data_IF_367955653035
#
_entry.id   IF_367955653035
#
_cell.length_a   1.000
_cell.length_b   1.000
_cell.length_c   1.000
_cell.angle_alpha   90.00
_cell.angle_beta   90.00
_cell.angle_gamma   90.00
#
_symmetry.space_group_name_H-M   'P 1'
#
loop_
_entity.id
_entity.type
_entity.pdbx_description
1 polymer ?
#
# COMPACT_ATOMS: atom_id res chain seq x y z
N UNK A 1 64.55 54.21 5.90
CA UNK A 1 64.49 52.59 6.13
C UNK A 1 63.09 51.61 5.95
N UNK A 2 62.75 51.61 4.64
CA UNK A 2 61.38 51.05 4.31
C UNK A 2 61.82 49.94 4.06
N UNK A 3 61.21 49.15 4.97
CA UNK A 3 61.70 46.92 4.62
C UNK A 3 60.16 46.83 4.53
N UNK A 4 59.74 46.68 2.51
CA UNK A 4 59.20 45.81 2.24
C UNK A 4 59.07 44.58 2.37
N UNK A 5 58.06 43.88 3.25
CA UNK A 5 58.16 42.88 3.48
C UNK A 5 57.44 42.18 2.07
N UNK A 6 57.96 41.36 0.90
CA UNK A 6 57.53 40.73 -0.55
C UNK A 6 56.84 39.38 -0.24
N UNK A 7 55.44 39.66 -0.23
CA UNK A 7 54.57 38.48 0.04
C UNK A 7 55.08 36.90 -0.96
N UNK A 8 55.81 35.86 -0.77
CA UNK A 8 56.43 34.91 -1.65
C UNK A 8 55.06 34.26 -2.64
N UNK A 9 54.70 34.04 -3.68
CA UNK A 9 53.89 33.82 -4.44
C UNK A 9 54.38 31.91 -4.72
N UNK A 10 53.91 31.34 -3.61
CA UNK A 10 54.32 29.81 -3.46
C UNK A 10 53.33 28.89 -3.37
N UNK A 11 52.74 28.74 -4.30
CA UNK A 11 51.62 27.26 -4.31
C UNK A 11 50.88 27.34 -5.67
N UNK A 12 51.42 28.21 -6.96
CA UNK A 12 50.60 27.44 -8.03
C UNK A 12 50.85 26.77 -8.82
N UNK A 13 52.28 25.56 -8.48
CA UNK A 13 52.42 24.38 -9.19
C UNK A 13 52.04 23.54 -8.43
N UNK A 14 51.16 23.87 -7.19
CA UNK A 14 50.65 22.61 -6.57
C UNK A 14 49.40 22.78 -6.45
N UNK A 15 48.81 24.09 -6.54
CA UNK A 15 47.30 24.16 -6.96
C UNK A 15 47.15 23.30 -8.43
N UNK A 16 48.11 23.21 -9.13
CA UNK A 16 47.57 22.92 -10.06
C UNK A 16 47.76 21.20 -10.43
N UNK A 17 48.73 20.92 -10.03
CA UNK A 17 48.43 19.11 -9.29
C UNK A 17 47.41 18.76 -8.85
N UNK A 18 46.83 19.64 -7.71
CA UNK A 18 45.33 19.57 -6.88
C UNK A 18 44.00 19.63 -7.86
N UNK A 19 44.04 20.58 -8.83
CA UNK A 19 43.45 20.66 -9.67
C UNK A 19 43.28 19.51 -11.02
N UNK A 20 44.25 19.20 -11.38
CA UNK A 20 44.66 18.24 -11.89
C UNK A 20 43.95 16.55 -11.74
N UNK A 21 44.59 16.23 -10.07
CA UNK A 21 44.58 15.34 -9.67
C UNK A 21 42.77 15.38 -9.37
N UNK A 22 41.64 16.22 -8.92
CA UNK A 22 40.66 16.52 -8.62
C UNK A 22 39.96 16.51 -9.83
N UNK A 23 40.42 16.61 -10.58
CA UNK A 23 39.82 16.91 -12.31
C UNK A 23 39.92 14.83 -13.09
N UNK A 24 40.44 14.33 -12.44
CA UNK A 24 41.35 13.20 -12.85
C UNK A 24 40.32 12.15 -11.76
N UNK A 25 39.70 12.31 -10.48
CA UNK A 25 38.97 12.10 -9.67
C UNK A 25 37.75 12.22 -10.49
N UNK A 26 37.34 13.08 -10.28
CA UNK A 26 36.31 14.22 -11.01
C UNK A 26 35.81 12.69 -12.70
N UNK A 27 36.92 12.53 -12.87
CA UNK A 27 36.77 11.79 -14.72
C UNK A 27 36.44 10.20 -14.46
N UNK A 28 37.45 9.89 -13.29
CA UNK A 28 37.20 8.23 -12.60
C UNK A 28 35.93 7.94 -12.21
N UNK A 29 34.92 9.40 -11.43
CA UNK A 29 33.73 8.83 -10.61
C UNK A 29 32.76 8.98 -11.68
N UNK A 30 33.26 9.90 -12.49
CA UNK A 30 32.01 9.72 -13.73
C UNK A 30 31.69 9.07 -14.70
N UNK A 31 32.88 8.44 -14.76
CA UNK A 31 33.18 7.29 -15.85
C UNK A 31 32.20 5.92 -15.56
N UNK A 32 32.94 6.10 -13.86
CA UNK A 32 32.14 4.76 -12.47
C UNK A 32 30.75 4.61 -12.77
N UNK A 33 30.40 5.98 -12.45
CA UNK A 33 29.19 6.21 -12.69
C UNK A 33 27.95 5.77 -13.75
N UNK A 34 28.74 6.56 -14.68
CA UNK A 34 27.98 6.42 -16.26
C UNK A 34 27.87 4.65 -16.47
N UNK A 35 28.94 3.96 -16.34
CA UNK A 35 28.98 2.59 -16.25
C UNK A 35 28.47 1.45 -15.33
N UNK A 36 27.96 1.82 -14.21
CA UNK A 36 27.23 1.57 -13.31
C UNK A 36 25.14 1.41 -13.74
N UNK A 37 25.22 2.70 -14.51
CA UNK A 37 23.77 3.21 -14.80
C UNK A 37 23.60 2.56 -16.08
N UNK A 38 24.67 2.30 -16.75
CA UNK A 38 24.55 1.57 -18.36
C UNK A 38 24.60 -0.25 -18.07
N UNK A 39 24.99 -0.58 -16.56
CA UNK A 39 24.76 -2.13 -16.23
C UNK A 39 23.04 -1.96 -15.23
N UNK A 40 22.99 -1.09 -14.36
CA UNK A 40 21.55 -1.01 -14.22
C UNK A 40 20.45 -1.03 -15.50
N UNK A 41 20.49 -0.52 -16.25
CA UNK A 41 19.95 -0.50 -17.81
C UNK A 41 20.04 -1.86 -18.10
N UNK A 42 21.12 -2.36 -18.68
CA UNK A 42 20.98 -3.71 -19.24
C UNK A 42 20.18 -4.86 -18.44
N UNK A 43 20.18 -4.51 -17.30
CA UNK A 43 19.52 -5.99 -16.36
C UNK A 43 18.39 -5.90 -16.17
N UNK A 44 18.02 -4.28 -16.13
CA UNK A 44 16.28 -4.02 -16.39
C UNK A 44 15.79 -4.02 -17.65
N UNK A 45 16.49 -4.22 -18.76
CA UNK A 45 16.23 -4.20 -19.77
C UNK A 45 15.75 -6.20 -20.59
N UNK A 46 17.48 -6.78 -19.80
CA UNK A 46 16.74 -7.77 -19.33
C UNK A 46 15.73 -8.64 -18.77
N UNK A 47 15.35 -7.46 -17.46
CA UNK A 47 14.38 -8.15 -16.81
C UNK A 47 13.21 -7.98 -17.17
N UNK A 48 12.74 -7.19 -18.02
CA UNK A 48 11.78 -6.77 -19.38
C UNK A 48 11.44 -7.92 -20.04
N UNK A 49 12.89 -7.99 -20.96
CA UNK A 49 12.84 -9.04 -21.95
C UNK A 49 12.87 -10.58 -21.35
N UNK A 50 12.78 -10.81 -19.89
CA UNK A 50 12.29 -12.15 -19.49
C UNK A 50 11.02 -12.10 -19.31
N UNK A 51 10.08 -11.15 -18.61
CA UNK A 51 9.00 -10.94 -18.47
C UNK A 51 8.61 -10.96 -20.11
N UNK A 52 8.25 -10.82 -21.04
CA UNK A 52 8.39 -10.96 -22.10
C UNK A 52 8.32 -12.17 -22.74
N UNK A 53 9.29 -13.30 -22.59
CA UNK A 53 9.34 -14.54 -22.82
C UNK A 53 8.33 -15.56 -22.31
N UNK A 54 7.81 -14.62 -20.91
CA UNK A 54 6.53 -15.61 -20.14
C UNK A 54 5.63 -15.03 -21.08
N UNK A 55 5.48 -14.41 -22.03
CA UNK A 55 3.48 -14.08 -22.68
C UNK A 55 3.25 -12.86 -21.75
N UNK A 56 4.07 -11.96 -21.05
CA UNK A 56 3.83 -10.80 -20.53
C UNK A 56 4.79 -9.58 -20.46
N UNK A 57 3.87 -8.70 -21.66
CA UNK A 57 4.23 -7.36 -22.03
C UNK A 57 4.46 -6.91 -21.33
N UNK A 58 5.43 -6.37 -20.31
CA UNK A 58 6.32 -5.14 -19.59
C UNK A 58 6.72 -4.17 -20.15
N UNK A 59 5.80 -3.52 -20.60
CA UNK A 59 6.45 -1.91 -21.85
C UNK A 59 7.02 -0.75 -20.29
N UNK A 60 8.11 -0.63 -20.21
CA UNK A 60 8.41 1.15 -19.93
C UNK A 60 8.84 1.76 -20.89
N UNK A 61 7.86 3.16 -21.14
CA UNK A 61 7.89 3.78 -22.44
C UNK A 61 9.27 4.75 -21.42
N UNK A 62 10.09 4.95 -22.82
CA UNK A 62 10.93 5.87 -22.71
C UNK A 62 12.51 5.36 -21.49
N UNK A 63 12.24 4.44 -20.95
CA UNK A 63 13.64 4.10 -19.97
C UNK A 63 14.50 5.16 -19.96
N UNK A 64 14.55 5.41 -18.68
CA UNK A 64 15.75 6.46 -18.33
C UNK A 64 16.56 6.49 -17.19
N UNK A 65 17.72 6.98 -17.21
CA UNK A 65 18.29 6.15 -15.96
C UNK A 65 18.87 7.84 -15.83
N UNK A 66 19.18 8.73 -14.99
CA UNK A 66 19.36 10.08 -14.21
C UNK A 66 19.87 10.22 -12.67
N UNK A 67 20.39 11.00 -12.04
CA UNK A 67 20.66 11.11 -11.25
C UNK A 67 22.17 11.51 -10.67
N UNK A 68 23.10 11.13 -11.76
CA UNK A 68 24.21 12.28 -11.38
C UNK A 68 25.02 13.34 -10.62
N UNK A 69 25.29 13.43 -9.65
CA UNK A 69 26.67 12.55 -9.19
C UNK A 69 25.95 11.62 -8.32
N UNK A 70 24.60 11.45 -6.88
CA UNK A 70 24.58 11.51 -6.44
C UNK A 70 23.16 10.00 -6.06
N UNK A 71 22.56 9.75 -6.89
CA UNK A 71 21.41 8.97 -6.74
C UNK A 71 21.24 8.81 -8.42
N UNK A 72 20.92 7.38 -8.56
CA UNK A 72 20.31 6.70 -9.43
C UNK A 72 19.02 6.50 -9.25
N UNK A 73 18.19 7.40 -10.37
CA UNK A 73 16.83 7.64 -10.58
C UNK A 73 16.45 6.52 -12.09
N UNK A 74 15.46 5.53 -11.71
CA UNK A 74 14.98 5.33 -13.01
C UNK A 74 13.73 5.68 -13.38
N UNK A 75 13.85 6.20 -14.33
CA UNK A 75 12.27 6.89 -14.65
C UNK A 75 11.54 6.24 -16.41
N UNK A 76 10.31 6.54 -16.25
CA UNK A 76 9.25 5.93 -17.52
C UNK A 76 8.12 6.80 -17.41
N UNK A 77 8.33 7.57 -19.08
CA UNK A 77 6.97 7.50 -19.01
C UNK A 77 5.35 7.04 -18.72
N UNK A 78 5.64 5.65 -19.13
CA UNK A 78 4.04 4.90 -18.79
C UNK A 78 4.70 3.67 -18.88
N UNK A 79 3.63 2.65 -17.99
CA UNK A 79 3.93 1.88 -16.96
C UNK A 79 2.77 0.49 -18.10
N UNK A 80 3.01 -0.30 -18.90
CA UNK A 80 2.12 -0.80 -19.43
C UNK A 80 2.58 -2.83 -18.88
N UNK A 81 1.32 -3.17 -18.33
CA UNK A 81 1.30 -4.67 -18.20
C UNK A 81 0.27 -5.72 -19.09
N UNK A 82 0.40 -6.49 -19.88
CA UNK A 82 -0.39 -7.26 -20.63
C UNK A 82 -0.07 -8.69 -20.94
N UNK A 83 -0.94 -9.49 -20.66
CA UNK A 83 -0.64 -10.83 -20.05
C UNK A 83 -1.51 -11.40 -21.10
N UNK A 84 -0.89 -11.92 -22.51
CA UNK A 84 -2.10 -12.19 -23.00
C UNK A 84 -2.70 -13.66 -22.84
N UNK A 85 -2.11 -14.66 -21.97
CA UNK A 85 -2.59 -15.69 -21.84
C UNK A 85 -3.97 -15.46 -20.81
N UNK A 86 -3.56 -14.55 -19.78
CA UNK A 86 -4.86 -14.62 -18.91
C UNK A 86 -6.11 -13.41 -19.60
N UNK A 87 -5.49 -12.69 -20.58
CA UNK A 87 -6.22 -11.26 -21.44
C UNK A 87 -6.42 -10.00 -20.49
N UNK A 88 -4.96 -10.13 -19.47
CA UNK A 88 -5.10 -8.97 -18.20
C UNK A 88 -4.24 -7.81 -18.68
N UNK A 89 -4.66 -6.81 -19.52
CA UNK A 89 -4.24 -5.30 -19.43
C UNK A 89 -4.15 -4.69 -18.28
N UNK A 90 -3.36 -3.95 -17.91
CA UNK A 90 -2.98 -3.38 -17.02
C UNK A 90 -2.02 -2.12 -16.97
N UNK A 91 -2.54 -0.63 -17.27
CA UNK A 91 -1.65 0.74 -17.69
C UNK A 91 -1.72 1.55 -16.42
N UNK A 92 -0.39 2.49 -16.68
CA UNK A 92 0.02 3.95 -15.41
C UNK A 92 0.49 4.57 -15.83
N UNK A 93 0.32 6.01 -15.42
CA UNK A 93 1.12 6.63 -15.69
C UNK A 93 2.74 6.91 -15.25
N UNK A 94 3.60 7.77 -15.24
CA UNK A 94 4.73 7.97 -15.20
C UNK A 94 5.20 7.10 -14.10
N UNK A 95 6.41 6.51 -14.02
CA UNK A 95 7.36 5.80 -12.62
C UNK A 95 8.36 6.03 -12.87
N UNK A 96 9.24 6.28 -11.39
CA UNK A 96 10.40 6.84 -10.96
C UNK A 96 10.79 6.26 -9.68
N UNK A 97 11.98 5.44 -9.83
CA UNK A 97 12.46 4.75 -8.43
C UNK A 97 14.10 5.58 -8.86
N UNK A 98 13.93 5.71 -7.40
CA UNK A 98 15.28 6.36 -6.85
C UNK A 98 15.80 5.81 -5.57
N UNK A 99 17.15 5.37 -6.35
CA UNK A 99 17.81 4.88 -5.11
C UNK A 99 19.43 5.62 -4.68
N UNK A 100 19.43 6.37 -3.77
CA UNK A 100 20.95 7.10 -3.17
C UNK A 100 22.15 5.92 -3.17
N UNK A 101 23.29 6.59 -3.71
CA UNK A 101 24.65 6.05 -3.43
C UNK A 101 24.94 5.66 -1.88
N UNK A 102 24.46 6.82 -1.36
CA UNK A 102 24.86 6.68 0.27
C UNK A 102 23.73 5.06 1.15
N UNK A 103 22.63 5.36 0.40
CA UNK A 103 21.61 4.06 1.10
C UNK A 103 21.03 3.32 -0.09
N UNK A 104 21.87 2.59 -0.75
CA UNK A 104 21.69 1.73 -1.94
C UNK A 104 20.06 0.76 -1.36
N UNK A 105 20.05 0.32 -0.16
CA UNK A 105 18.97 -0.47 0.18
C UNK A 105 17.94 -0.19 0.60
N UNK A 106 17.61 1.36 0.46
CA UNK A 106 16.42 1.99 0.86
C UNK A 106 15.99 2.78 -0.95
N UNK A 107 15.27 2.06 -1.91
CA UNK A 107 15.17 3.06 -2.84
C UNK A 107 13.95 3.31 -2.95
N UNK A 108 13.33 4.22 -3.06
CA UNK A 108 12.03 5.32 -3.09
C UNK A 108 11.00 4.96 -4.55
N UNK A 109 10.15 4.47 -4.97
CA UNK A 109 9.51 4.26 -6.42
C UNK A 109 8.30 5.69 -5.95
N UNK A 110 8.11 6.34 -6.78
CA UNK A 110 6.91 6.76 -7.09
C UNK A 110 6.44 6.60 -8.42
N UNK A 111 4.58 6.02 -8.44
CA UNK A 111 3.91 6.42 -9.21
C UNK A 111 2.82 7.41 -10.10
N UNK A 112 2.54 7.65 -10.89
CA UNK A 112 1.54 8.72 -11.33
C UNK A 112 0.19 7.75 -11.89
N UNK A 113 -1.09 7.89 -11.31
CA UNK A 113 -2.32 7.50 -11.68
C UNK A 113 -2.27 8.16 -13.58
N UNK A 114 -3.18 7.81 -14.02
CA UNK A 114 -4.50 6.99 -13.55
C UNK A 114 -4.17 5.52 -13.76
N UNK A 115 -3.95 4.11 -12.95
CA UNK A 115 -4.08 2.95 -13.47
C UNK A 115 -5.72 2.73 -14.12
N UNK A 116 -5.27 2.14 -15.26
CA UNK A 116 -6.76 1.51 -16.15
C UNK A 116 -6.42 -0.16 -15.84
N UNK A 117 -6.99 -0.97 -15.62
CA UNK A 117 -7.44 -2.57 -15.33
C UNK A 117 -8.23 -2.73 -16.66
N UNK A 118 -7.93 -3.99 -17.31
CA UNK A 118 -8.94 -4.38 -18.61
C UNK A 118 -8.83 -5.79 -17.51
N UNK A 119 -9.64 -6.34 -17.19
CA UNK A 119 -10.04 -7.82 -16.72
C UNK A 119 -10.89 -8.57 -17.14
N UNK A 120 -11.16 -9.84 -17.78
CA UNK A 120 -12.06 -10.22 -18.59
C UNK A 120 -13.29 -10.91 -17.65
N UNK A 121 -14.38 -10.41 -18.15
CA UNK A 121 -15.64 -10.82 -16.82
C UNK A 121 -15.61 -9.66 -15.57
N UNK A 122 -15.19 -8.80 -15.44
CA UNK A 122 -14.82 -7.43 -14.55
C UNK A 122 -15.33 -5.99 -15.59
N UNK A 123 -15.87 -5.38 -14.92
CA UNK A 123 -15.87 -3.86 -15.88
C UNK A 123 -14.83 -3.26 -15.58
N UNK A 124 -14.26 -2.59 -16.42
CA UNK A 124 -12.98 -1.97 -16.59
C UNK A 124 -12.84 -1.11 -15.34
N UNK A 125 -12.07 -0.43 -14.55
CA UNK A 125 -11.60 0.43 -13.67
C UNK A 125 -10.72 1.63 -13.68
N UNK A 126 -11.27 2.43 -13.47
CA UNK A 126 -9.83 3.84 -13.46
C UNK A 126 -10.02 3.81 -12.01
N UNK A 127 -8.64 4.17 -11.89
CA UNK A 127 -8.15 4.28 -10.31
C UNK A 127 -7.23 5.83 -10.48
N UNK A 128 -7.49 6.27 -9.62
CA UNK A 128 -6.23 7.73 -10.02
C UNK A 128 -6.14 8.35 -8.62
N UNK A 129 -4.58 8.82 -8.23
CA UNK A 129 -4.26 9.48 -7.24
C UNK A 129 -3.10 10.86 -7.40
N UNK A 130 -3.20 11.43 -6.57
CA UNK A 130 -1.93 12.46 -6.83
C UNK A 130 -0.79 12.06 -6.43
N UNK A 131 -0.33 11.80 -5.56
CA UNK A 131 0.60 11.37 -4.90
C UNK A 131 0.88 9.54 -4.55
N UNK A 132 1.83 8.37 -5.58
CA UNK A 132 1.62 7.52 -4.67
C UNK A 132 3.18 6.78 -4.35
N UNK A 133 3.53 6.62 -3.30
CA UNK A 133 5.51 6.17 -2.93
C UNK A 133 5.24 5.14 -2.22
N UNK A 134 6.66 4.55 -2.81
CA UNK A 134 6.17 3.22 -2.00
C UNK A 134 7.68 2.78 -1.75
N UNK A 135 7.98 3.21 -0.25
CA UNK A 135 9.81 2.71 -0.14
C UNK A 135 9.82 1.42 0.74
N UNK A 136 11.01 0.88 0.57
CA UNK A 136 11.69 -0.38 0.62
C UNK A 136 12.89 -0.46 1.17
N UNK A 137 12.88 -0.91 2.54
CA UNK A 137 14.44 -1.44 3.04
C UNK A 137 14.28 -2.69 2.82
N UNK A 138 15.61 -3.24 2.06
CA UNK A 138 15.94 -4.04 1.83
C UNK A 138 17.01 -4.46 2.60
N UNK A 139 17.05 -5.77 3.14
CA UNK A 139 18.31 -6.56 4.03
C UNK A 139 18.03 -7.87 3.64
N UNK A 140 19.20 -8.69 3.48
CA UNK A 140 19.27 -10.11 3.10
C UNK A 140 18.71 -10.86 4.25
N UNK A 141 17.82 -12.05 3.63
CA UNK A 141 17.23 -12.33 2.53
C UNK A 141 15.82 -12.00 1.91
N UNK A 142 15.62 -11.23 3.31
CA UNK A 142 14.04 -10.14 2.56
C UNK A 142 13.75 -8.78 3.12
N UNK A 143 13.27 -8.43 2.42
CA UNK A 143 13.37 -6.78 2.67
C UNK A 143 12.64 -6.62 4.42
N UNK A 144 13.21 -5.83 4.81
CA UNK A 144 13.01 -5.46 6.70
C UNK A 144 11.55 -4.68 6.62
N UNK A 145 11.47 -3.75 5.55
CA UNK A 145 10.29 -2.93 5.27
C UNK A 145 9.62 -2.46 4.12
N UNK A 146 8.67 -2.64 3.71
CA UNK A 146 7.80 -2.30 2.38
C UNK A 146 6.81 -1.06 3.48
N UNK A 147 6.89 0.05 2.90
CA UNK A 147 5.88 0.71 3.26
C UNK A 147 4.98 1.66 1.90
N UNK A 148 3.87 1.75 1.70
CA UNK A 148 3.14 2.23 0.62
C UNK A 148 2.13 3.78 0.95
N UNK A 149 2.05 4.49 0.46
CA UNK A 149 1.67 5.81 1.28
C UNK A 149 0.91 6.09 -0.72
N UNK A 150 -0.33 6.72 -0.23
CA UNK A 150 -0.89 7.29 -1.85
C UNK A 150 -2.04 8.47 -1.39
N UNK A 151 -2.59 9.50 -2.08
CA UNK A 151 -2.87 10.59 -1.86
C UNK A 151 -3.34 11.23 -2.32
N UNK A 152 -4.96 11.90 -1.85
CA UNK A 152 -6.12 12.11 -3.25
C UNK A 152 -6.52 10.91 -4.25
N UNK A 153 -6.56 9.68 -3.51
CA UNK A 153 -6.88 8.39 -3.92
C UNK A 153 -8.84 8.66 -4.62
N UNK A 154 -8.87 8.18 -5.80
CA UNK A 154 -10.21 7.80 -6.29
C UNK A 154 -10.20 6.51 -7.02
N UNK A 155 -11.82 6.19 -7.77
CA UNK A 155 -11.61 5.14 -8.41
C UNK A 155 -13.21 5.29 -8.57
N UNK A 156 -13.21 5.21 -9.87
CA UNK A 156 -14.41 5.06 -10.80
C UNK A 156 -14.48 4.00 -12.00
N UNK A 157 -15.81 3.59 -12.35
CA UNK A 157 -15.56 2.86 -13.65
C UNK A 157 -15.15 3.69 -14.73
N UNK A 158 -14.92 2.67 -15.85
CA UNK A 158 -14.16 3.12 -17.14
C UNK A 158 -15.39 2.47 -18.13
N UNK A 159 -16.09 2.73 -18.29
CA UNK A 159 -17.24 2.00 -19.25
C UNK A 159 -16.65 2.08 -20.92
N UNK A 160 -16.57 1.08 -21.60
CA UNK A 160 -16.39 0.93 -22.88
C UNK A 160 -17.49 1.52 -24.02
N UNK A 161 -18.46 1.58 -23.12
CA UNK A 161 -19.87 2.28 -24.08
C UNK A 161 -20.07 3.82 -24.07
N UNK A 162 -21.11 4.26 -24.35
CA UNK A 162 -21.44 5.87 -24.43
C UNK A 162 -22.48 5.94 -22.74
N UNK A 163 -21.86 5.17 -22.10
CA UNK A 163 -22.33 5.44 -20.09
C UNK A 163 -21.34 5.95 -19.58
N UNK A 164 -22.04 7.36 -18.83
CA UNK A 164 -21.29 7.67 -17.93
C UNK A 164 -20.64 7.08 -16.96
N UNK A 165 -19.04 7.23 -16.44
CA UNK A 165 -18.56 6.99 -15.19
C UNK A 165 -19.59 7.38 -14.22
N UNK A 166 -19.13 6.08 -13.34
CA UNK A 166 -20.02 6.27 -12.02
C UNK A 166 -18.40 6.70 -11.22
N UNK A 167 -18.40 7.11 -10.42
CA UNK A 167 -17.51 7.43 -9.33
C UNK A 167 -17.96 6.31 -8.22
N UNK A 168 -16.63 5.19 -7.43
CA UNK A 168 -16.99 4.63 -6.62
C UNK A 168 -16.68 4.76 -5.27
N UNK A 169 -15.50 5.64 -5.38
CA UNK A 169 -15.25 5.65 -3.90
C UNK A 169 -13.65 7.23 -4.00
N UNK A 170 -14.03 7.78 -3.15
CA UNK A 170 -12.65 8.59 -2.62
C UNK A 170 -11.83 8.54 -1.59
N UNK A 171 -10.85 8.85 -1.89
CA UNK A 171 -10.17 8.63 -0.07
C UNK A 171 -9.04 9.83 -0.31
N UNK A 172 -9.07 10.86 1.49
CA UNK A 172 -7.49 11.83 0.83
C UNK A 172 -6.60 11.19 1.07
N UNK A 173 -5.98 9.80 2.00
CA UNK A 173 -4.78 9.14 2.41
C UNK A 173 -5.51 7.74 2.46
N UNK A 174 -4.33 7.04 1.93
CA UNK A 174 -4.28 5.57 2.38
C UNK A 174 -2.31 5.24 2.59
N UNK A 175 -2.15 4.94 3.99
CA UNK A 175 -0.94 4.07 3.75
C UNK A 175 -0.99 2.88 4.44
N UNK A 176 0.17 1.59 3.80
CA UNK A 176 0.19 0.74 4.05
C UNK A 176 1.62 0.59 4.78
N UNK A 177 1.89 -0.49 5.64
CA UNK A 177 3.44 -0.73 6.11
C UNK A 177 3.38 -2.48 5.83
N UNK A 178 4.49 -3.23 5.60
CA UNK A 178 4.66 -4.32 5.87
C UNK A 178 5.57 -4.72 6.64
N UNK A 179 6.22 -5.60 7.76
CA UNK A 179 7.56 -5.72 7.94
C UNK A 179 7.57 -6.87 8.61
N UNK A 180 8.84 -7.50 8.74
CA UNK A 180 8.83 -9.09 8.80
C UNK A 180 9.35 -8.49 10.51
N UNK A 181 8.99 -9.74 11.46
CA UNK A 181 9.00 -10.00 12.85
C UNK A 181 9.20 -11.49 13.53
N UNK A 182 10.78 -11.31 12.85
CA UNK A 182 11.38 -12.79 13.31
C UNK A 182 10.41 -14.00 11.92
N UNK A 183 9.56 -14.82 12.18
CA UNK A 183 8.99 -15.74 11.71
C UNK A 183 7.82 -15.39 10.86
N UNK A 184 7.38 -13.60 11.90
CA UNK A 184 5.94 -13.76 11.55
C UNK A 184 5.83 -12.32 10.77
N UNK A 185 4.78 -12.05 9.93
CA UNK A 185 4.83 -10.71 8.91
C UNK A 185 3.79 -9.85 9.67
N UNK A 186 4.50 -8.48 10.26
CA UNK A 186 3.45 -7.31 10.62
C UNK A 186 3.06 -6.85 9.79
N UNK A 187 1.76 -6.35 9.37
CA UNK A 187 0.86 -5.47 8.91
C UNK A 187 -0.31 -4.22 9.43
N UNK A 188 0.62 -3.15 9.01
CA UNK A 188 -0.18 -1.18 9.67
C UNK A 188 -0.56 -1.17 8.15
N UNK A 189 -2.11 -0.30 8.52
CA UNK A 189 -2.42 0.19 7.47
C UNK A 189 -3.49 0.95 7.84
N UNK A 190 -3.65 2.15 6.88
CA UNK A 190 -5.10 3.34 7.44
C UNK A 190 -5.52 3.75 6.20
N UNK A 191 -6.49 4.27 6.13
CA UNK A 191 -7.31 5.21 5.26
C UNK A 191 -8.02 6.31 6.12
N UNK A 192 -7.82 7.78 5.65
CA UNK A 192 -8.43 8.77 5.96
C UNK A 192 -9.67 9.62 5.02
N UNK A 193 -10.15 10.02 5.82
CA UNK A 193 -11.31 11.20 4.69
C UNK A 193 -12.18 9.88 3.29
N UNK A 194 -11.92 8.58 3.44
CA UNK A 194 -12.99 7.42 2.69
C UNK A 194 -14.24 7.69 2.72
N UNK A 195 -14.76 8.68 1.41
CA UNK A 195 -15.69 8.91 1.08
C UNK A 195 -16.34 7.71 -0.18
N UNK A 196 -17.59 7.19 -0.26
CA UNK A 196 -18.14 5.78 -1.02
C UNK A 196 -19.03 6.58 -1.75
N UNK A 197 -19.40 6.81 -2.53
CA UNK A 197 -20.51 7.23 -3.54
C UNK A 197 -21.58 6.54 -3.45
N UNK A 198 -22.80 7.46 -3.59
CA UNK A 198 -23.91 6.79 -2.96
C UNK A 198 -24.53 5.97 -4.51
N UNK A 199 -24.54 6.37 -5.58
CA UNK A 199 -24.49 5.68 -6.54
C UNK A 199 -23.83 4.15 -6.70
N UNK A 200 -22.75 4.35 -6.36
CA UNK A 200 -22.39 2.64 -6.07
C UNK A 200 -22.32 1.68 -5.13
N UNK A 201 -23.38 2.35 -4.06
CA UNK A 201 -23.70 1.23 -3.16
C UNK A 201 -25.40 1.69 -3.39
N UNK A 202 -25.88 1.71 -4.20
CA UNK A 202 -27.14 2.08 -4.46
C UNK A 202 -28.56 2.94 -4.08
N UNK A 203 -27.86 3.83 -3.72
CA UNK A 203 -28.53 5.20 -3.26
C UNK A 203 -28.42 5.55 -1.67
N UNK A 204 -27.44 4.33 -1.07
CA UNK A 204 -27.38 4.48 0.18
C UNK A 204 -26.22 5.73 0.65
N UNK A 205 -26.24 6.54 1.79
CA UNK A 205 -25.63 6.76 2.55
C UNK A 205 -24.47 7.08 3.41
N UNK A 206 -23.15 7.05 3.03
CA UNK A 206 -22.38 6.89 4.13
C UNK A 206 -21.64 8.43 4.84
N UNK A 207 -21.05 8.63 5.67
CA UNK A 207 -20.33 9.73 6.09
C UNK A 207 -18.98 8.88 5.88
N UNK A 208 -17.80 10.58 5.45
CA UNK A 208 -16.44 9.92 5.47
C UNK A 208 -16.14 9.14 6.91
N UNK A 209 -15.08 8.35 6.23
CA UNK A 209 -14.79 7.13 6.85
C UNK A 209 -13.28 6.92 7.27
N UNK A 210 -12.87 7.05 8.16
CA UNK A 210 -11.50 7.05 8.98
C UNK A 210 -11.18 5.57 9.49
N UNK A 211 -9.96 4.96 9.11
CA UNK A 211 -9.72 3.47 9.32
C UNK A 211 -8.68 3.20 9.51
N UNK A 212 -7.82 2.56 10.79
CA UNK A 212 -6.39 1.87 10.63
C UNK A 212 -6.55 0.98 11.05
N UNK A 213 -6.03 0.07 11.03
CA UNK A 213 -5.31 -1.26 11.20
C UNK A 213 -3.76 -1.75 11.53
N UNK A 214 -3.71 -2.74 12.40
CA UNK A 214 -2.57 -3.06 12.93
C UNK A 214 -2.34 -5.17 13.35
N UNK A 215 -2.45 -5.73 12.28
CA UNK A 215 -2.21 -7.36 12.70
C UNK A 215 -0.88 -7.69 12.14
N UNK A 216 -0.45 -9.11 13.01
CA UNK A 216 0.47 -9.75 12.55
C UNK A 216 -0.38 -11.44 11.96
N UNK A 217 0.47 -11.25 11.34
CA UNK A 217 0.27 -13.18 10.72
C UNK A 217 1.68 -13.97 10.66
N UNK A 218 1.03 -14.79 11.69
CA UNK A 218 2.03 -16.09 12.37
C UNK A 218 2.62 -16.83 11.20
N UNK A 219 3.22 -17.04 11.29
CA UNK A 219 4.50 -17.56 10.10
C UNK A 219 4.37 -16.85 9.08
N UNK A 220 3.78 -15.46 8.81
CA UNK A 220 3.92 -15.00 7.91
C UNK A 220 5.38 -15.03 6.65
N UNK A 221 6.18 -14.69 7.15
CA UNK A 221 7.59 -14.92 6.43
C UNK A 221 7.40 -16.23 5.62
N UNK A 222 7.40 -17.06 5.86
CA UNK A 222 7.27 -18.68 4.89
C UNK A 222 6.40 -18.44 4.03
N UNK A 223 5.16 -17.80 4.37
CA UNK A 223 4.18 -17.41 2.93
C UNK A 223 4.46 -16.27 1.96
N UNK A 224 4.91 -15.73 2.09
CA UNK A 224 5.84 -14.61 1.12
C UNK A 224 6.96 -15.20 0.35
N UNK A 225 7.77 -16.53 0.43
CA UNK A 225 8.15 -17.22 -0.05
C UNK A 225 7.61 -18.38 -0.69
N UNK A 226 6.05 -18.45 -0.26
CA UNK A 226 5.31 -19.80 -1.43
C UNK A 226 3.88 -18.94 -1.80
N UNK A 227 4.02 -19.37 -3.47
CA UNK A 227 2.56 -18.83 -3.59
C UNK A 227 1.48 -19.04 -2.71
N UNK A 228 0.94 -18.21 -1.81
CA UNK A 228 -0.16 -18.38 -0.61
C UNK A 228 -1.38 -18.93 -1.97
N UNK A 229 -1.97 -20.29 -1.33
CA UNK A 229 -2.43 -20.50 -2.30
C UNK A 229 -4.06 -20.64 -1.25
N UNK A 230 -3.71 -21.03 -0.52
CA UNK A 230 -5.08 -20.74 0.74
C UNK A 230 -4.53 -20.06 2.19
N UNK A 231 -6.04 -19.46 3.16
CA UNK A 231 -5.44 -19.07 3.95
C UNK A 231 -5.83 -20.25 5.37
N UNK A 232 -5.91 -21.76 4.97
CA UNK A 232 -5.86 -22.69 5.99
C UNK A 232 -5.31 -22.97 6.62
N UNK A 233 -5.35 -23.38 7.90
CA UNK A 233 -4.22 -23.12 8.87
C UNK A 233 -3.80 -22.14 9.12
N UNK A 234 -4.14 -20.79 8.75
CA UNK A 234 -3.52 -19.51 9.06
C UNK A 234 -4.03 -19.10 10.19
N UNK A 235 -2.97 -18.35 11.11
CA UNK A 235 -3.42 -17.73 12.14
C UNK A 235 -2.97 -16.02 11.76
N UNK A 236 -3.86 -14.91 12.52
CA UNK A 236 -3.34 -13.32 12.67
C UNK A 236 -4.12 -13.24 14.11
N UNK A 237 -2.96 -12.15 14.52
CA UNK A 237 -3.36 -11.28 16.14
C UNK A 237 -3.85 -9.96 15.86
N UNK A 238 -5.00 -9.50 15.86
CA UNK A 238 -5.41 -8.30 15.51
C UNK A 238 -4.95 -7.63 16.81
N UNK A 239 -4.24 -7.02 16.44
CA UNK A 239 -3.77 -5.74 17.88
C UNK A 239 -4.44 -4.89 17.81
N UNK A 240 -5.68 -4.20 16.86
CA UNK A 240 -6.21 -3.01 16.70
C UNK A 240 -6.48 -2.74 15.42
N UNK A 241 -7.97 -2.87 15.03
CA UNK A 241 -8.66 -2.47 13.73
C UNK A 241 -9.37 -1.45 14.50
N UNK A 242 -9.46 0.08 13.95
CA UNK A 242 -10.10 1.03 14.33
C UNK A 242 -11.13 1.71 13.19
N UNK A 243 -12.22 2.03 12.85
CA UNK A 243 -13.10 2.71 11.94
C UNK A 243 -14.28 3.35 12.60
N UNK A 244 -14.15 5.15 12.63
CA UNK A 244 -14.30 6.13 13.07
C UNK A 244 -14.81 6.34 12.05
N UNK A 245 -15.95 7.21 12.46
CA UNK A 245 -16.71 9.08 11.23
C UNK A 245 -17.38 9.94 12.37
N UNK A 246 -16.88 10.82 12.42
CA UNK A 246 -17.29 11.74 13.39
C UNK A 246 -16.98 11.32 14.83
N UNK A 247 -18.12 11.04 15.60
CA UNK A 247 -18.09 10.68 16.98
C UNK A 247 -17.88 9.02 16.91
N UNK A 248 -18.58 8.95 16.40
CA UNK A 248 -18.84 7.04 15.50
C UNK A 248 -17.68 6.13 15.98
N UNK A 249 -16.68 5.72 16.59
CA UNK A 249 -16.31 4.45 16.51
C UNK A 249 -15.87 3.28 16.79
N UNK A 250 -15.89 2.23 16.33
CA UNK A 250 -15.52 0.86 16.41
C UNK A 250 -14.24 0.25 16.67
N UNK A 251 -14.25 -0.44 17.34
CA UNK A 251 -12.56 -1.13 17.82
C UNK A 251 -12.59 -2.37 17.92
N UNK A 252 -11.83 -3.13 17.41
CA UNK A 252 -11.35 -4.99 17.53
C UNK A 252 -10.04 -5.09 17.47
N UNK A 253 -9.89 -6.18 18.35
CA UNK A 253 -8.28 -6.73 18.87
C UNK A 253 -8.91 -8.05 18.87
N UNK A 254 -8.01 -8.96 19.10
CA UNK A 254 -7.88 -10.07 19.39
C UNK A 254 -7.32 -11.41 18.41
N UNK A 255 -7.23 -12.61 18.67
CA UNK A 255 -6.56 -13.76 17.68
C UNK A 255 -7.87 -14.33 16.82
N UNK A 256 -7.21 -14.27 15.26
CA UNK A 256 -8.22 -14.77 14.64
C UNK A 256 -7.51 -16.13 13.81
N UNK A 257 -8.34 -17.36 13.91
CA UNK A 257 -7.60 -18.48 13.13
C UNK A 257 -8.65 -19.04 11.66
N UNK A 258 -7.94 -19.70 11.07
CA UNK A 258 -8.54 -20.66 9.88
C UNK A 258 -7.93 -21.88 10.26
N UNK A 259 -8.90 -23.00 9.97
CA UNK A 259 -8.93 -24.49 10.51
C UNK A 259 -8.62 -25.12 8.89
N UNK A 260 -8.25 -26.17 9.06
CA UNK A 260 -7.86 -27.34 7.73
C UNK A 260 -9.28 -27.10 6.83
N UNK A 261 -10.42 -26.79 7.62
CA UNK A 261 -11.94 -27.10 6.85
C UNK A 261 -12.25 -25.51 5.91
N UNK A 262 -11.27 -24.59 6.51
CA UNK A 262 -11.47 -23.08 5.98
C UNK A 262 -12.36 -22.52 6.87
N UNK A 263 -12.41 -23.16 8.20
CA UNK A 263 -13.69 -22.35 8.95
C UNK A 263 -13.00 -21.54 10.10
N UNK A 264 -13.74 -20.31 10.15
CA UNK A 264 -12.78 -19.35 10.72
C UNK A 264 -13.34 -19.53 12.44
N UNK A 265 -12.32 -19.72 13.22
CA UNK A 265 -12.43 -19.49 14.82
C UNK A 265 -11.41 -18.23 15.04
N UNK A 266 -12.38 -17.24 16.01
CA UNK A 266 -11.62 -15.94 16.74
C UNK A 266 -12.77 -15.82 18.03
N UNK A 267 -11.56 -15.29 18.82
CA UNK A 267 -12.10 -14.39 20.30
C UNK A 267 -11.41 -13.00 19.89
N UNK A 268 -12.86 -12.18 19.66
CA UNK A 268 -11.98 -10.32 19.62
C UNK A 268 -12.98 -10.28 20.81
N UNK A 269 -12.49 -8.87 20.84
CA UNK A 269 -13.33 -8.32 21.58
C UNK A 269 -13.27 -6.62 20.81
N UNK A 270 -14.94 -6.36 20.55
CA UNK A 270 -15.60 -4.68 19.92
C UNK A 270 -15.36 -3.96 21.38
N UNK A 271 -15.23 -2.83 20.97
CA UNK A 271 -15.74 -1.70 21.85
C UNK A 271 -16.14 -0.89 20.66
N UNK A 272 -17.23 -0.41 20.86
CA UNK A 272 -17.88 0.79 20.34
C UNK A 272 -18.04 2.09 21.06
N UNK A 273 -17.53 3.20 20.87
CA UNK A 273 -17.79 4.35 21.09
C UNK A 273 -19.03 5.39 20.36
N UNK A 274 -19.54 5.73 21.48
CA UNK A 274 -20.74 6.68 20.89
C UNK A 274 -21.73 5.43 20.17
N UNK A 275 -22.51 4.67 20.62
CA UNK A 275 -23.16 3.60 19.99
C UNK A 275 -24.31 4.23 19.16
N UNK A 276 -24.74 5.54 19.66
CA UNK A 276 -25.72 5.83 19.13
C UNK A 276 -25.74 6.72 17.61
N UNK A 277 -24.44 7.22 17.69
CA UNK A 277 -23.67 7.59 16.44
C UNK A 277 -23.54 6.68 15.34
N UNK A 278 -22.80 5.52 15.78
CA UNK A 278 -22.71 3.90 15.07
C UNK A 278 -24.00 3.53 14.20
N UNK A 279 -24.85 3.72 15.13
CA UNK A 279 -26.47 3.06 15.23
C UNK A 279 -27.08 4.32 13.96
N UNK A 280 -26.71 5.26 13.73
CA UNK A 280 -27.54 6.00 13.18
C UNK A 280 -26.43 5.86 11.46
N UNK A 281 -24.72 6.01 11.53
CA UNK A 281 -24.20 5.64 10.13
C UNK A 281 -24.71 3.85 9.85
N UNK A 282 -25.22 2.94 10.62
CA UNK A 282 -25.72 1.91 10.58
C UNK A 282 -27.13 1.74 9.97
N UNK A 283 -27.51 2.73 9.76
CA UNK A 283 -29.30 2.49 9.82
C UNK A 283 -28.96 3.47 8.40
N UNK A 284 -28.66 4.15 7.99
CA UNK A 284 -28.29 4.80 6.71
C UNK A 284 -27.54 3.97 5.55
N UNK A 285 -26.58 3.30 5.66
CA UNK A 285 -26.73 2.39 5.08
C UNK A 285 -27.06 0.86 5.10
N UNK A 286 -27.92 0.35 6.05
CA UNK A 286 -29.04 -0.85 5.77
C UNK A 286 -30.48 -0.28 6.26
N UNK A 287 -30.63 0.20 5.79
CA UNK A 287 -32.20 1.06 5.80
C UNK A 287 -33.20 0.09 6.31
N UNK A 288 -33.49 -1.20 5.74
CA UNK A 288 -34.08 -2.60 5.64
C UNK A 288 -34.38 -3.00 7.36
N UNK A 289 -32.60 -2.70 7.96
CA UNK A 289 -32.61 -2.70 9.02
C UNK A 289 -32.56 -1.95 10.28
N UNK A 290 -32.77 -0.59 9.81
CA UNK A 290 -32.71 0.61 10.41
C UNK A 290 -33.10 0.30 12.12
N UNK A 291 -34.85 -0.22 12.32
CA UNK A 291 -35.53 -0.07 13.54
C UNK A 291 -34.82 -1.45 14.17
N UNK A 292 -34.49 -2.32 13.69
CA UNK A 292 -33.72 -3.50 14.66
C UNK A 292 -32.18 -2.89 15.49
N UNK A 293 -31.84 -2.01 14.18
CA UNK A 293 -30.21 -1.44 14.69
C UNK A 293 -30.33 -0.16 15.55
N UNK A 294 -30.88 0.33 15.44
CA UNK A 294 -31.57 1.46 16.72
C UNK A 294 -31.86 0.77 17.86
N UNK A 295 -32.76 -0.13 17.95
CA UNK A 295 -33.24 -0.80 19.03
C UNK A 295 -31.66 -1.87 19.69
N UNK A 296 -31.38 -2.26 18.85
CA UNK A 296 -30.20 -2.76 19.78
C UNK A 296 -28.86 -2.02 19.71
N UNK A 297 -28.56 -0.96 19.24
CA UNK A 297 -27.81 0.01 19.54
C UNK A 297 -28.17 0.87 20.67
N UNK A 298 -29.58 1.09 21.03
CA UNK A 298 -29.68 1.93 22.01
C UNK A 298 -29.57 1.22 23.79
N UNK A 299 -29.62 -0.05 23.18
CA UNK A 299 -29.35 -1.81 24.63
C UNK A 299 -28.06 -1.03 24.62
N UNK A 300 -27.03 -0.85 23.78
CA UNK A 300 -25.75 -1.16 23.90
C UNK A 300 -25.33 0.44 24.49
N UNK A 301 -25.86 1.93 24.66
CA UNK A 301 -25.72 2.36 25.07
C UNK A 301 -26.32 2.38 26.49
N UNK A 302 -27.11 1.79 26.80
CA UNK A 302 -27.59 1.59 28.36
C UNK A 302 -26.30 1.42 29.57
N UNK A 303 -25.38 0.86 28.65
CA UNK A 303 -24.20 -0.47 29.25
C UNK A 303 -23.17 0.67 29.07
N UNK A 304 -22.72 1.96 28.67
CA UNK A 304 -21.90 3.05 29.21
C UNK A 304 -21.87 3.93 27.24
N UNK A 305 -21.03 4.98 27.72
CA UNK A 305 -20.68 5.34 25.90
C UNK A 305 -19.51 4.78 25.38
N UNK A 306 -18.59 3.80 25.91
CA UNK A 306 -17.97 3.51 25.28
C UNK A 306 -17.98 1.41 25.65
N UNK A 307 -18.79 0.44 25.36
CA UNK A 307 -19.07 -0.78 25.82
C UNK A 307 -18.21 -1.58 25.04
N UNK A 308 -17.52 -2.42 25.70
CA UNK A 308 -17.19 -3.71 24.65
C UNK A 308 -17.39 -4.83 25.86
N UNK A 309 -17.96 -5.55 24.47
CA UNK A 309 -17.97 -6.91 23.92
C UNK A 309 -17.46 -7.90 23.53
N UNK A 310 -17.14 -9.05 23.97
CA UNK A 310 -16.79 -10.82 23.32
C UNK A 310 -17.18 -11.01 21.83
N UNK A 311 -16.77 -10.49 21.09
CA UNK A 311 -17.15 -11.64 19.56
C UNK A 311 -16.72 -12.69 19.46
N UNK A 312 -17.35 -14.05 19.35
CA UNK A 312 -16.71 -15.02 19.52
C UNK A 312 -17.22 -15.69 18.12
N UNK A 313 -16.20 -16.44 17.35
CA UNK A 313 -16.42 -17.00 15.95
C UNK A 313 -15.77 -18.44 16.39
N UNK A 314 -16.83 -19.60 16.34
CA UNK A 314 -16.61 -21.22 16.55
C UNK A 314 -16.72 -21.82 15.23
N UNK A 315 -16.21 -22.65 14.72
CA UNK A 315 -16.34 -23.03 13.28
C UNK A 315 -16.93 -21.89 12.11
N UNK A 316 -16.86 -20.87 12.06
CA UNK A 316 -17.72 -19.86 11.43
C UNK A 316 -19.03 -19.48 12.16
N UNK A 317 -19.35 -20.19 12.99
CA UNK A 317 -20.79 -19.47 13.87
C UNK A 317 -19.92 -18.66 14.73
N UNK A 318 -20.84 -17.05 14.42
CA UNK A 318 -20.80 -15.96 14.88
C UNK A 318 -21.47 -16.08 16.03
N UNK A 319 -20.89 -14.77 17.07
CA UNK A 319 -21.81 -14.53 18.29
C UNK A 319 -20.76 -13.71 19.25
N UNK A 320 -21.99 -12.36 19.37
CA UNK A 320 -21.48 -11.37 20.18
C UNK A 320 -22.01 -11.49 21.82
N UNK A 321 -21.30 -11.68 22.48
CA UNK A 321 -21.95 -12.15 23.86
C UNK A 321 -22.95 -13.42 23.62
N UNK A 322 -24.32 -12.78 24.27
CA UNK A 322 -25.12 -14.30 23.83
C UNK A 322 -25.64 -14.24 22.74
N UNK A 323 -25.66 -13.06 21.79
CA UNK A 323 -26.27 -12.72 20.34
C UNK A 323 -25.73 -13.39 19.23
N UNK A 324 -26.55 -14.41 18.49
CA UNK A 324 -25.97 -14.99 17.10
C UNK A 324 -26.47 -13.84 16.64
N UNK A 325 -25.06 -13.91 15.70
CA UNK A 325 -24.78 -13.11 14.39
C UNK A 325 -25.19 -13.73 13.24
N UNK A 326 -24.77 -15.20 12.78
CA UNK A 326 -24.69 -15.45 11.50
C UNK A 326 -23.47 -16.88 11.95
N UNK A 327 -23.25 -17.34 10.44
CA UNK A 327 -22.37 -18.09 10.21
C UNK A 327 -21.73 -17.43 8.88
N UNK A 328 -20.15 -17.77 9.12
CA UNK A 328 -19.09 -17.44 8.02
C UNK A 328 -19.42 -18.60 7.13
N UNK A 329 -18.92 -18.06 5.84
CA UNK A 329 -18.97 -19.25 4.52
C UNK A 329 -17.30 -19.78 4.68
N UNK A 330 -16.85 -20.66 4.55
CA UNK A 330 -15.38 -21.16 4.28
C UNK A 330 -14.83 -20.62 3.40
N UNK A 331 -13.18 -19.80 4.15
CA UNK A 331 -12.53 -19.40 3.69
C UNK A 331 -11.31 -20.34 2.79
N UNK A 332 -11.19 -19.99 1.59
CA UNK A 332 -9.83 -20.59 0.76
C UNK A 332 -8.83 -20.15 1.19
#
# INVERSE_FOLDING_TARGET
MTSSDERQPKSRRGLFWLVAFMVVLFAIYSAGWFYLANRVRTEADKAVATLNKSGIEAGCANLQVSGYPLNFTVSCDNLAYEDDAKNIAASAGSFNAVAQIVQPLSPVASLRGPLRTSVPGMMPLWIDWDNLQANVKLWYPLPHRISLQAEGLSGQTDPADDTDPVELFSAGKASGQLQPNGGNLDYAGSFGDLEIDADAIGGRVLPALDASGDVTLNNGVALVGTQVKSLRGQSVEIRNLDLSSGTARVTLSGPLSVDAEGLVNADLMIRIKDPKAVAAILAGAIPEQKNAIEQGFAALAMLGSEPSMPLKVVKGKASLGFIPLGKLKPVN
#
